data_IF_108764393117
#
_entry.id   IF_108764393117
#
_cell.length_a   1.000
_cell.length_b   1.000
_cell.length_c   1.000
_cell.angle_alpha   90.00
_cell.angle_beta   90.00
_cell.angle_gamma   90.00
#
_symmetry.space_group_name_H-M   'P 1'
#
loop_
_entity.id
_entity.type
_entity.pdbx_description
1 polymer ?
#
# COMPACT_ATOMS: atom_id res chain seq x y z
N UNK A 1 -16.41 7.18 4.25
CA UNK A 1 -15.31 6.50 3.45
C UNK A 1 -14.18 7.05 4.19
N UNK A 2 -12.94 6.68 4.11
CA UNK A 2 -11.76 7.38 4.60
C UNK A 2 -10.83 8.11 3.21
N UNK A 3 -9.89 8.75 3.64
CA UNK A 3 -9.10 9.23 2.77
C UNK A 3 -7.66 9.12 3.15
N UNK A 4 -7.58 8.17 4.06
CA UNK A 4 -6.26 8.03 4.52
C UNK A 4 -6.66 6.66 5.13
N UNK A 5 -5.41 5.75 5.43
CA UNK A 5 -5.83 4.71 6.58
C UNK A 5 -4.24 4.09 6.18
N UNK A 6 -3.68 3.70 7.57
CA UNK A 6 -2.21 3.26 8.10
C UNK A 6 -2.68 1.68 8.09
N UNK A 7 -1.90 0.80 7.70
CA UNK A 7 -1.95 -0.37 7.78
C UNK A 7 -0.78 -1.03 8.26
N UNK A 8 -0.14 -2.08 9.28
CA UNK A 8 1.19 -2.14 9.80
C UNK A 8 1.41 -3.44 9.35
N UNK A 9 1.79 -3.98 8.25
CA UNK A 9 2.14 -5.13 7.35
C UNK A 9 3.31 -6.21 8.46
N UNK A 10 3.97 -5.59 9.08
CA UNK A 10 5.27 -6.06 9.64
C UNK A 10 5.08 -7.14 10.25
N UNK A 11 6.27 -8.71 9.53
CA UNK A 11 5.92 -9.50 10.47
C UNK A 11 4.83 -10.30 9.29
N UNK A 12 4.36 -10.08 8.22
CA UNK A 12 3.20 -10.50 7.28
C UNK A 12 3.82 -10.98 6.48
N UNK A 13 3.27 -12.35 5.42
CA UNK A 13 3.83 -12.50 3.94
C UNK A 13 3.13 -11.26 3.21
N UNK A 14 3.97 -11.98 1.90
CA UNK A 14 3.26 -10.77 0.85
C UNK A 14 2.26 -11.12 0.81
N UNK A 15 1.77 -12.04 0.72
CA UNK A 15 0.19 -12.76 0.35
C UNK A 15 -0.66 -12.00 1.36
N UNK A 16 -0.51 -12.14 2.73
CA UNK A 16 -1.11 -11.61 3.85
C UNK A 16 -1.08 -10.55 3.56
N UNK A 17 -0.36 -9.54 3.85
CA UNK A 17 -0.34 -8.27 3.43
C UNK A 17 -0.95 -7.75 2.27
N UNK A 18 -0.86 -8.53 1.30
CA UNK A 18 -1.41 -8.14 0.36
C UNK A 18 -3.31 -8.51 0.26
N UNK A 19 -3.61 -9.34 0.71
CA UNK A 19 -4.26 -9.49 1.26
C UNK A 19 -5.64 -8.45 2.21
N UNK A 20 -4.89 -7.80 3.11
CA UNK A 20 -5.34 -6.85 4.14
C UNK A 20 -5.29 -5.92 3.33
N UNK A 21 -4.31 -5.21 2.66
CA UNK A 21 -3.99 -3.92 1.84
C UNK A 21 -5.11 -4.02 0.79
N UNK A 22 -5.62 -5.07 0.17
CA UNK A 22 -6.71 -4.95 -0.50
C UNK A 22 -7.81 -5.01 0.08
N UNK A 23 -8.26 -5.14 1.19
CA UNK A 23 -9.37 -4.90 1.48
C UNK A 23 -9.79 -3.15 1.99
N UNK A 24 -8.49 -2.93 2.55
CA UNK A 24 -8.66 -1.75 2.85
C UNK A 24 -8.43 -0.78 1.80
N UNK A 25 -8.54 -1.13 0.82
CA UNK A 25 -8.06 0.05 -0.53
C UNK A 25 -9.70 0.16 -0.63
N UNK A 26 -10.45 -1.20 -0.60
CA UNK A 26 -11.92 -0.84 -1.06
C UNK A 26 -12.80 0.42 -0.33
N UNK A 27 -12.07 0.08 1.13
CA UNK A 27 -12.78 1.45 2.07
C UNK A 27 -12.25 2.73 1.79
N UNK A 28 -11.26 2.75 1.15
CA UNK A 28 -10.75 4.27 0.96
C UNK A 28 -10.87 5.05 -0.41
N UNK A 29 -11.37 6.09 -0.05
CA UNK A 29 -12.18 6.87 -1.37
C UNK A 29 -11.11 7.43 -2.58
N UNK A 30 -11.59 7.51 -3.72
CA UNK A 30 -10.60 8.38 -4.57
C UNK A 30 -10.09 8.99 -4.57
N UNK A 31 -8.17 9.09 -4.64
CA UNK A 31 -7.65 10.06 -4.50
C UNK A 31 -7.09 9.82 -2.69
N UNK A 32 -7.72 9.16 -2.16
CA UNK A 32 -7.09 8.73 -0.54
C UNK A 32 -5.55 7.97 -0.75
N UNK A 33 -5.28 8.04 0.13
CA UNK A 33 -3.77 7.15 0.79
C UNK A 33 -4.28 6.11 1.65
N UNK A 34 -3.44 5.15 1.21
CA UNK A 34 -3.18 4.36 2.05
C UNK A 34 -1.06 4.09 2.58
N UNK A 35 -1.25 4.00 3.82
CA UNK A 35 -0.11 3.92 4.58
C UNK A 35 0.52 2.58 4.52
N UNK A 36 1.58 1.98 4.42
CA UNK A 36 2.21 0.90 4.46
C UNK A 36 3.43 0.75 5.34
N UNK A 37 3.28 0.03 6.16
CA UNK A 37 4.05 -0.21 7.08
C UNK A 37 5.01 -1.49 7.33
N UNK A 38 6.49 -0.93 6.59
CA UNK A 38 7.12 -2.37 6.30
C UNK A 38 8.11 -2.69 7.07
N UNK A 39 8.43 -3.60 7.19
CA UNK A 39 10.02 -4.48 7.32
C UNK A 39 10.54 -4.16 6.63
N UNK A 40 11.77 -3.87 7.51
CA UNK A 40 13.18 -3.22 6.76
C UNK A 40 13.60 -4.47 6.09
N UNK A 41 13.81 -5.66 7.06
CA UNK A 41 14.18 -7.11 6.69
C UNK A 41 13.41 -7.87 5.63
N UNK A 42 12.19 -7.72 5.52
CA UNK A 42 11.48 -8.02 4.39
C UNK A 42 10.68 -7.28 3.76
N UNK A 43 11.71 -6.19 3.03
CA UNK A 43 10.89 -5.20 2.28
C UNK A 43 10.31 -5.31 1.23
N UNK A 44 9.15 -5.38 1.28
CA UNK A 44 7.80 -6.01 0.29
C UNK A 44 7.72 -4.24 -0.97
N UNK A 45 8.55 -3.20 -0.49
CA UNK A 45 7.98 -1.87 -0.83
C UNK A 45 7.92 -1.85 -2.78
N UNK A 46 9.00 -2.71 -3.40
CA UNK A 46 8.87 -2.97 -4.99
C UNK A 46 7.84 -3.82 -4.89
N UNK A 47 7.47 -5.11 -4.05
CA UNK A 47 6.48 -5.65 -4.86
C UNK A 47 5.12 -5.21 -4.59
N UNK A 48 5.11 -4.23 -3.33
CA UNK A 48 3.75 -3.42 -3.49
C UNK A 48 3.69 -2.55 -4.49
N UNK A 49 4.97 -1.61 -4.93
CA UNK A 49 4.62 -0.75 -5.38
C UNK A 49 4.28 -1.28 -7.26
N UNK A 50 4.76 -2.39 -7.68
CA UNK A 50 4.18 -3.82 -8.94
C UNK A 50 2.99 -3.64 -8.60
N UNK A 51 2.21 -3.78 -7.61
CA UNK A 51 0.92 -4.61 -7.38
C UNK A 51 0.26 -3.08 -7.77
N UNK A 52 0.44 -2.24 -7.02
CA UNK A 52 -0.29 -0.84 -7.10
C UNK A 52 -0.39 -0.06 -8.73
N UNK A 53 0.68 -0.53 -9.15
CA UNK A 53 1.01 0.29 -10.73
C UNK A 53 -0.09 -0.89 -11.84
N UNK A 54 0.33 -2.15 -11.44
CA UNK A 54 -0.79 -2.65 -12.22
C UNK A 54 -2.19 -2.54 -11.90
N UNK A 55 -2.75 -2.38 -10.38
CA UNK A 55 -3.94 -1.85 -10.14
C UNK A 55 -4.35 -0.21 -10.49
N UNK A 56 -3.73 0.43 -11.33
CA UNK A 56 -4.38 1.22 -11.38
C UNK A 56 -3.66 2.66 -10.39
N UNK A 57 -2.93 2.52 -9.40
CA UNK A 57 -2.85 2.99 -8.07
C UNK A 57 -1.66 3.90 -8.30
N UNK A 58 -1.36 4.87 -7.64
CA UNK A 58 -0.37 5.49 -7.48
C UNK A 58 0.84 5.17 -6.54
N UNK A 59 1.80 5.08 -6.46
CA UNK A 59 3.06 5.26 -5.27
C UNK A 59 3.25 6.67 -5.14
N UNK A 60 2.96 7.52 -3.98
CA UNK A 60 2.81 9.01 -3.59
C UNK A 60 4.04 8.72 -3.22
N UNK A 61 4.84 8.22 -2.18
CA UNK A 61 5.93 8.72 -1.53
C UNK A 61 6.55 7.46 -0.77
N UNK A 62 7.69 7.27 -0.61
CA UNK A 62 8.29 6.10 0.34
C UNK A 62 9.69 7.06 1.24
N UNK A 63 8.91 6.54 3.03
CA UNK A 63 9.55 6.82 3.61
C UNK A 63 10.91 5.53 4.23
N UNK A 64 12.05 6.17 4.33
CA UNK A 64 13.03 5.09 4.48
C UNK A 64 13.23 5.53 5.75
N UNK A 65 13.04 4.90 6.89
CA UNK A 65 13.77 4.90 7.86
C UNK A 65 15.17 3.82 8.54
N UNK A 66 15.61 4.16 10.02
CA UNK A 66 16.51 2.91 10.32
C UNK A 66 15.70 2.01 10.80
N UNK A 67 13.87 2.04 10.75
CA UNK A 67 13.70 1.34 11.79
C UNK A 67 12.40 0.19 10.85
N UNK A 68 12.12 1.28 9.88
CA UNK A 68 11.20 0.25 8.89
C UNK A 68 10.99 1.58 7.59
N UNK A 69 10.21 0.89 6.86
CA UNK A 69 9.58 1.53 5.57
C UNK A 69 7.79 2.23 5.65
N UNK A 70 7.61 3.36 5.18
CA UNK A 70 7.02 3.62 5.32
C UNK A 70 6.22 4.00 3.50
N UNK A 71 5.44 2.98 2.68
CA UNK A 71 5.05 2.98 1.39
C UNK A 71 3.63 4.07 1.63
N UNK A 72 3.51 5.21 0.48
CA UNK A 72 2.35 5.80 0.61
C UNK A 72 1.66 5.44 -0.69
N UNK A 73 0.16 4.76 -0.81
CA UNK A 73 0.08 4.57 -2.32
C UNK A 73 -1.78 4.71 -2.78
N UNK A 74 -1.55 6.28 -3.30
CA UNK A 74 -2.66 6.97 -3.67
C UNK A 74 -3.66 5.87 -4.65
N UNK A 75 -5.11 5.88 -3.51
CA UNK A 75 -6.03 5.42 -5.05
C UNK A 75 -6.24 5.72 -6.14
N UNK A 76 -6.10 5.39 -7.29
CA UNK A 76 -6.46 5.79 -8.26
C UNK A 76 -7.93 6.10 -8.77
N UNK A 77 -8.25 7.37 -9.27
CA UNK A 77 -9.64 7.65 -9.51
C UNK A 77 -10.31 6.58 -10.42
N UNK A 78 -9.15 6.10 -11.19
CA UNK A 78 -9.36 4.80 -12.69
C UNK A 78 -8.82 3.77 -12.50
N UNK A 79 -9.43 2.69 -11.49
CA UNK A 79 -8.60 1.33 -10.97
C UNK A 79 -8.76 0.71 -12.35
N UNK A 80 -7.98 0.30 -12.78
CA UNK A 80 -7.76 -1.29 -13.48
C UNK A 80 -8.85 -2.23 -13.35
N UNK A 81 -9.39 -2.12 -14.48
CA UNK A 81 -10.59 -3.02 -14.69
C UNK A 81 -10.08 -4.10 -15.28
N UNK A 82 -10.55 -5.71 -14.89
CA UNK A 82 -10.18 -6.53 -15.12
C UNK A 82 -11.12 -7.14 -16.73
#
# INVERSE_FOLDING_TARGET
MESFKTIDIRGLSFFNALQLASKEFTRIQKNGTLELIIDKKRNLTDAFSKWAKNQGHKTSDIEDNPQMVRLFIQKGSQAIKA
#
